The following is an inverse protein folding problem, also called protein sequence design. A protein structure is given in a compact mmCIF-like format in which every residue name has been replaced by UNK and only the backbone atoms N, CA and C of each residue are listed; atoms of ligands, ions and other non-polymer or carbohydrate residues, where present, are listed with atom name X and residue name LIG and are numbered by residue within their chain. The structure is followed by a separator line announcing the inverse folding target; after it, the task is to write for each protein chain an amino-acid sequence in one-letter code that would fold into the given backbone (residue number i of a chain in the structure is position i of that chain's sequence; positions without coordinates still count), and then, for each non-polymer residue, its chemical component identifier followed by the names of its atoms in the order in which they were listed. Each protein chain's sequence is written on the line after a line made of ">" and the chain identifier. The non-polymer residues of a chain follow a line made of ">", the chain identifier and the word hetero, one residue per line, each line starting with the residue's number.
data_IF_307956883045
#
_entry.id   IF_307956883045
#
_cell.length_a   1.000
_cell.length_b   1.000
_cell.length_c   1.000
_cell.angle_alpha   90.00
_cell.angle_beta   90.00
_cell.angle_gamma   90.00
#
_symmetry.space_group_name_H-M   'P 1'
#
loop_
_entity.id
_entity.type
_entity.pdbx_description
1 polymer ?
#
# COMPACT_ATOMS: atom_id res chain seq x y z
N UNK A 1 -34.23 40.29 -9.19
CA UNK A 1 -35.14 39.61 -7.99
C UNK A 1 -34.19 38.72 -7.19
N UNK A 2 -33.47 39.11 -6.16
CA UNK A 2 -33.00 38.52 -4.63
C UNK A 2 -34.13 37.19 -3.81
N UNK A 3 -33.41 36.27 -4.09
CA UNK A 3 -34.37 34.77 -3.20
C UNK A 3 -34.69 35.10 -1.63
N UNK A 4 -35.38 35.40 -1.09
CA UNK A 4 -35.61 35.54 0.15
C UNK A 4 -34.74 34.34 0.51
N UNK A 5 -34.33 34.57 2.02
CA UNK A 5 -34.18 33.11 3.10
C UNK A 5 -35.16 32.50 3.05
N UNK A 6 -36.83 32.51 3.57
CA UNK A 6 -37.07 32.05 3.81
C UNK A 6 -37.79 30.84 2.50
N UNK A 7 -37.54 31.55 1.28
CA UNK A 7 -37.85 30.34 0.13
C UNK A 7 -36.49 30.01 -0.16
N UNK A 8 -35.46 30.20 0.24
CA UNK A 8 -34.45 29.14 0.65
C UNK A 8 -34.65 27.82 1.67
N UNK A 9 -35.37 28.22 2.76
CA UNK A 9 -35.50 27.28 3.66
C UNK A 9 -36.64 26.21 3.01
N UNK A 10 -37.29 26.94 2.57
CA UNK A 10 -38.92 26.23 1.98
C UNK A 10 -37.66 25.32 1.19
N UNK A 11 -37.48 25.83 0.33
CA UNK A 11 -36.35 24.67 -1.09
C UNK A 11 -35.48 23.72 -0.45
N UNK A 12 -34.85 23.82 0.59
CA UNK A 12 -33.99 23.41 1.33
C UNK A 12 -35.04 22.15 2.22
N UNK A 13 -36.36 22.47 2.51
CA UNK A 13 -36.73 21.55 3.38
C UNK A 13 -38.11 20.71 2.16
N UNK A 14 -37.91 21.32 1.78
CA UNK A 14 -38.70 20.35 0.09
C UNK A 14 -37.57 19.61 -1.07
N UNK A 15 -36.21 19.80 -0.67
CA UNK A 15 -35.41 18.92 -1.41
C UNK A 15 -35.33 17.86 -0.74
N UNK A 16 -35.30 18.02 0.76
CA UNK A 16 -34.88 17.09 2.02
C UNK A 16 -36.16 15.96 2.38
N UNK A 17 -37.49 16.47 1.82
CA UNK A 17 -38.60 15.50 2.13
C UNK A 17 -38.89 15.37 0.97
N UNK A 18 -38.94 15.40 0.17
CA UNK A 18 -38.89 14.37 -1.76
C UNK A 18 -37.92 13.18 -0.91
N UNK A 19 -37.29 12.67 -1.11
CA UNK A 19 -36.55 11.46 -1.01
C UNK A 19 -37.45 10.38 0.22
N UNK A 20 -37.84 10.42 1.23
CA UNK A 20 -38.85 10.53 2.46
C UNK A 20 -40.24 9.90 1.77
N UNK A 21 -40.68 10.53 0.90
CA UNK A 21 -42.44 9.73 0.19
C UNK A 21 -42.14 9.32 -1.23
N UNK A 22 -40.81 8.78 -1.57
CA UNK A 22 -40.54 8.08 -2.17
C UNK A 22 -39.97 6.46 -1.88
N UNK A 23 -40.96 5.47 -1.49
CA UNK A 23 -40.54 4.11 -0.98
C UNK A 23 -39.44 3.68 -1.77
N UNK A 24 -38.33 3.56 -1.44
CA UNK A 24 -37.10 2.83 -2.19
C UNK A 24 -37.19 1.39 -1.80
N UNK A 25 -36.95 1.00 -2.55
CA UNK A 25 -37.20 -0.43 -1.88
C UNK A 25 -35.79 -1.23 -0.98
N UNK A 26 -36.13 -1.55 -0.16
CA UNK A 26 -35.11 -1.73 0.76
C UNK A 26 -34.10 -2.60 0.64
N UNK A 27 -32.45 -2.01 0.41
CA UNK A 27 -31.59 -2.54 -0.09
C UNK A 27 -30.97 -3.44 0.99
N UNK A 28 -31.97 -4.44 1.33
CA UNK A 28 -31.66 -5.57 1.72
C UNK A 28 -30.41 -6.38 1.54
N UNK A 29 -30.32 -5.95 0.14
CA UNK A 29 -29.46 -6.70 -0.60
C UNK A 29 -28.51 -5.86 -0.91
N UNK A 30 -27.42 -5.33 0.06
CA UNK A 30 -26.21 -4.55 -1.08
C UNK A 30 -25.85 -5.17 -2.08
N UNK A 31 -26.39 -4.87 -3.45
CA UNK A 31 -26.30 -5.60 -4.84
C UNK A 31 -25.23 -6.80 -4.76
N UNK A 32 -25.14 -7.18 -6.14
CA UNK A 32 -24.28 -8.57 -5.85
C UNK A 32 -22.88 -8.77 -5.86
N UNK A 33 -22.34 -7.05 -6.23
CA UNK A 33 -20.85 -6.48 -6.01
C UNK A 33 -20.32 -6.35 -4.37
N UNK A 34 -21.12 -6.16 -3.54
CA UNK A 34 -20.91 -5.79 -2.10
C UNK A 34 -20.15 -6.83 -1.30
N UNK A 35 -20.81 -8.42 -1.64
CA UNK A 35 -19.71 -9.35 -1.00
C UNK A 35 -18.46 -9.41 -1.55
N UNK A 36 -18.47 -9.98 -2.74
CA UNK A 36 -17.26 -9.55 -3.68
C UNK A 36 -16.25 -9.04 -3.29
N UNK A 37 -16.75 -7.32 -3.25
CA UNK A 37 -16.01 -6.31 -2.08
C UNK A 37 -15.38 -6.59 -1.18
N UNK A 38 -15.92 -6.98 -0.23
CA UNK A 38 -15.96 -7.51 1.60
C UNK A 38 -14.73 -8.54 1.18
N UNK A 39 -15.05 -9.44 0.42
CA UNK A 39 -14.29 -10.73 0.29
C UNK A 39 -12.95 -10.44 -0.23
N UNK A 40 -13.01 -9.48 -1.23
CA UNK A 40 -11.37 -9.08 -1.51
C UNK A 40 -11.05 -7.99 -0.72
N UNK A 41 -11.32 -7.61 -0.28
CA UNK A 41 -10.69 -6.81 0.94
C UNK A 41 -10.21 -7.37 2.29
N UNK A 42 -10.91 -8.60 1.92
CA UNK A 42 -10.59 -9.58 3.43
C UNK A 42 -9.42 -9.86 3.23
N UNK A 43 -9.74 -10.45 1.80
CA UNK A 43 -8.10 -11.50 1.28
C UNK A 43 -7.11 -10.28 0.98
N UNK A 44 -7.13 -9.48 0.76
CA UNK A 44 -6.00 -8.43 0.88
C UNK A 44 -5.83 -8.31 1.97
N UNK A 45 -6.21 -8.01 2.78
CA UNK A 45 -5.97 -7.91 4.13
C UNK A 45 -4.82 -9.02 5.20
N UNK A 46 -5.33 -10.21 4.65
CA UNK A 46 -4.81 -11.64 4.92
C UNK A 46 -3.57 -11.81 4.25
N UNK A 47 -3.42 -11.28 3.05
CA UNK A 47 -2.66 -11.16 2.22
C UNK A 47 -1.07 -10.57 2.53
N UNK A 48 -1.83 -9.08 3.31
CA UNK A 48 -0.53 -7.89 3.21
C UNK A 48 -0.45 -8.73 4.93
N UNK A 49 -1.02 -9.21 5.71
CA UNK A 49 -0.42 -9.44 7.06
C UNK A 49 0.87 -10.51 6.72
N UNK A 50 0.73 -11.65 6.07
CA UNK A 50 1.44 -12.88 5.24
C UNK A 50 2.83 -11.91 4.37
N UNK A 51 2.64 -11.04 3.98
CA UNK A 51 3.94 -10.11 3.52
C UNK A 51 4.45 -9.59 4.68
N UNK A 52 3.93 -8.78 5.45
CA UNK A 52 4.46 -8.10 6.19
C UNK A 52 5.25 -8.84 7.44
N UNK A 53 4.72 -10.25 7.67
CA UNK A 53 5.14 -11.36 8.30
C UNK A 53 6.45 -11.87 8.03
N UNK A 54 6.15 -12.53 6.47
CA UNK A 54 7.56 -12.57 5.70
C UNK A 54 8.51 -11.61 5.64
N UNK A 55 8.27 -10.58 5.31
CA UNK A 55 9.01 -9.23 5.19
C UNK A 55 10.03 -9.30 6.42
N UNK A 56 9.30 -9.47 7.71
CA UNK A 56 9.94 -9.53 9.06
C UNK A 56 10.71 -10.39 8.91
N UNK A 57 10.37 -11.52 8.76
CA UNK A 57 11.59 -13.20 8.93
C UNK A 57 12.24 -13.18 7.58
N UNK A 58 12.77 -12.39 6.55
CA UNK A 58 13.43 -12.28 5.30
C UNK A 58 14.14 -11.19 5.56
N UNK A 59 13.78 -10.28 6.21
CA UNK A 59 14.91 -9.21 6.44
C UNK A 59 15.86 -9.45 7.18
N UNK A 60 16.17 -10.46 8.48
CA UNK A 60 17.93 -10.48 8.75
C UNK A 60 18.55 -11.35 7.92
N UNK A 61 17.64 -12.53 6.94
CA UNK A 61 18.34 -13.34 5.69
C UNK A 61 18.77 -12.13 4.68
N UNK A 62 18.10 -11.12 4.44
CA UNK A 62 18.19 -10.14 3.44
C UNK A 62 19.37 -9.34 3.64
N UNK A 63 19.89 -9.27 5.39
CA UNK A 63 20.81 -8.19 6.03
C UNK A 63 21.91 -9.27 5.64
N UNK A 64 22.04 -10.58 6.22
CA UNK A 64 22.87 -11.56 5.96
C UNK A 64 23.42 -11.71 4.63
N UNK A 65 22.98 -11.45 3.36
CA UNK A 65 23.25 -11.43 1.91
C UNK A 65 23.62 -10.35 1.58
N UNK A 66 23.04 -8.82 2.41
CA UNK A 66 23.67 -8.23 2.03
C UNK A 66 25.17 -8.04 2.36
N UNK A 67 25.51 -8.12 3.56
CA UNK A 67 26.77 -8.69 4.03
C UNK A 67 27.92 -8.62 3.80
N UNK A 68 27.02 -10.71 3.79
CA UNK A 68 27.90 -11.35 2.14
C UNK A 68 28.70 -10.69 0.99
N UNK A 69 27.74 -9.97 0.26
CA UNK A 69 28.35 -9.23 -0.81
C UNK A 69 29.63 -8.26 -0.73
N UNK A 70 29.24 -7.52 0.69
CA UNK A 70 30.24 -6.96 0.76
C UNK A 70 31.48 -6.97 1.38
N UNK A 71 31.60 -8.56 1.93
CA UNK A 71 32.62 -9.02 2.37
C UNK A 71 33.59 -9.36 0.79
N UNK A 72 32.55 -10.12 -0.09
CA UNK A 72 33.33 -10.76 -1.47
C UNK A 72 34.11 -9.23 -2.10
N UNK A 73 33.27 -8.15 -2.18
CA UNK A 73 33.88 -7.20 -2.88
C UNK A 73 34.76 -6.67 -2.32
N UNK A 74 34.94 -6.70 -1.19
CA UNK A 74 36.65 -6.21 -0.55
C UNK A 74 37.60 -7.28 -0.66
N UNK A 75 37.41 -8.38 -0.80
CA UNK A 75 38.40 -9.71 -0.85
C UNK A 75 38.89 -9.26 -2.09
N UNK A 76 37.77 -8.79 -3.10
CA UNK A 76 38.77 -9.05 -4.90
C UNK A 76 39.30 -7.48 -4.75
N UNK A 77 39.16 -6.20 -4.31
CA UNK A 77 39.94 -4.77 -3.83
C UNK A 77 41.08 -5.20 -2.99
N UNK A 78 40.80 -6.15 -2.16
CA UNK A 78 42.45 -6.13 -1.39
C UNK A 78 43.23 -7.01 -2.52
N UNK A 79 42.73 -8.22 -2.98
CA UNK A 79 43.67 -9.36 -4.13
C UNK A 79 44.03 -8.22 -5.31
N UNK A 80 43.23 -7.20 -5.40
CA UNK A 80 43.59 -6.66 -6.55
C UNK A 80 44.96 -5.42 -6.05
N UNK A 81 45.02 -4.70 -5.00
CA UNK A 81 45.98 -3.99 -4.81
C UNK A 81 47.51 -4.88 -3.95
N UNK A 82 46.92 -5.92 -3.35
CA UNK A 82 48.07 -6.57 -3.40
C UNK A 82 49.18 -7.01 -4.66
N UNK A 83 48.50 -6.98 -5.76
CA UNK A 83 49.10 -7.53 -7.12
C UNK A 83 49.30 -6.56 -7.78
N UNK A 84 48.94 -5.23 -7.70
CA UNK A 84 49.29 -4.04 -8.08
C UNK A 84 50.34 -3.85 -7.29
N UNK A 85 50.63 -3.85 -5.82
CA UNK A 85 51.93 -3.41 -5.20
C UNK A 85 52.95 -4.80 -5.64
N UNK A 86 53.20 -5.79 -5.79
CA UNK A 86 53.91 -6.44 -6.25
C UNK A 86 54.86 -6.26 -7.00
N UNK A 87 54.04 -5.76 -8.54
CA UNK A 87 54.84 -5.34 -9.99
C UNK A 87 56.01 -3.89 -9.43
N UNK A 88 55.86 -2.96 -8.75
CA UNK A 88 56.25 -1.80 -8.25
C UNK A 88 57.59 -1.95 -7.61
N UNK A 89 57.70 -3.16 -6.65
CA UNK A 89 58.71 -3.16 -5.95
C UNK A 89 59.63 -4.44 -7.33
N UNK A 90 59.29 -4.46 -8.21
CA UNK A 90 60.48 -5.10 -9.63
C UNK A 90 61.01 -4.60 -10.40
N UNK A 91 60.53 -3.09 -10.80
CA UNK A 91 60.91 -2.08 -11.26
C UNK A 91 61.94 -1.22 -10.78
#
# INVERSE_FOLDING_TARGET
>A
MKPTLKNLSIAGAVIALAPLLTAMPAQAYVGPGAGLSLLSALWAVIAAVGVAIGFVLLWPIRKMMRSKRRKNASASANAQATAAKSDQHSA
#
